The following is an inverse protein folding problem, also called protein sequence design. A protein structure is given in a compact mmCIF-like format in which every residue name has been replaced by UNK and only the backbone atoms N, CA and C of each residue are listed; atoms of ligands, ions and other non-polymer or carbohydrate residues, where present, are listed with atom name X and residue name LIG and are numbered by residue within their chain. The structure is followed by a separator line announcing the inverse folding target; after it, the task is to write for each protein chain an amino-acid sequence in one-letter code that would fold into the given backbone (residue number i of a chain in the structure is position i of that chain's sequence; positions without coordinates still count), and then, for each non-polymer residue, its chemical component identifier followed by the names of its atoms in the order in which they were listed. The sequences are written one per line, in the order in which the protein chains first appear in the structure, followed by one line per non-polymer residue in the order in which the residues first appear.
data_IF_157654500528
#
_entry.id   IF_157654500528
#
_cell.length_a   1.000
_cell.length_b   1.000
_cell.length_c   1.000
_cell.angle_alpha   90.00
_cell.angle_beta   90.00
_cell.angle_gamma   90.00
#
_symmetry.space_group_name_H-M   'P 1'
#
loop_
_entity.id
_entity.type
_entity.pdbx_description
1 polymer ?
#
# COMPACT_ATOMS: atom_id res chain seq x y z
N UNK A 1 -5.59 -38.94 12.38
CA UNK A 1 -4.40 -39.41 11.38
C UNK A 1 -5.22 -37.68 10.75
N UNK A 2 -5.04 -36.67 10.71
CA UNK A 2 -5.61 -35.65 10.37
C UNK A 2 -5.23 -34.98 9.38
N UNK A 3 -5.37 -34.70 7.94
CA UNK A 3 -5.36 -33.88 6.92
C UNK A 3 -5.66 -32.30 7.15
N UNK A 4 -4.72 -31.56 7.42
CA UNK A 4 -5.31 -30.33 7.42
C UNK A 4 -5.46 -29.96 5.65
N UNK A 5 -6.09 -29.59 5.37
CA UNK A 5 -6.72 -28.71 3.98
C UNK A 5 -6.21 -27.50 3.79
N UNK A 6 -5.43 -27.00 3.16
CA UNK A 6 -4.64 -25.82 2.82
C UNK A 6 -5.66 -25.01 1.59
N UNK A 7 -6.28 -24.12 1.86
CA UNK A 7 -6.93 -23.37 1.06
C UNK A 7 -6.04 -22.40 0.75
N UNK A 8 -5.80 -22.62 -0.19
CA UNK A 8 -4.29 -21.55 -1.12
C UNK A 8 -5.68 -21.19 -2.47
N UNK A 9 -5.94 -19.73 -1.31
CA UNK A 9 -6.94 -18.54 -2.66
C UNK A 9 -5.97 -18.27 -3.57
N UNK A 10 -6.26 -18.48 -4.63
CA UNK A 10 -6.00 -18.12 -6.38
C UNK A 10 -6.76 -16.95 -6.58
N UNK A 11 -6.70 -15.77 -6.75
CA UNK A 11 -7.52 -14.83 -7.26
C UNK A 11 -7.04 -14.77 -8.86
N UNK A 12 -7.07 -15.63 -9.56
CA UNK A 12 -7.09 -15.60 -10.83
C UNK A 12 -8.73 -15.55 -11.50
N UNK A 13 -8.43 -14.03 -12.34
CA UNK A 13 -9.66 -13.71 -12.88
C UNK A 13 -10.34 -14.68 -14.09
N UNK A 14 -11.71 -15.33 -13.98
CA UNK A 14 -12.29 -15.77 -14.67
C UNK A 14 -13.72 -15.59 -14.85
N UNK A 15 -14.21 -13.96 -15.53
CA UNK A 15 -15.39 -13.91 -15.57
C UNK A 15 -16.01 -14.88 -16.48
N UNK A 16 -16.93 -16.28 -16.20
CA UNK A 16 -17.55 -16.54 -17.48
C UNK A 16 -18.88 -17.38 -15.84
N UNK A 17 -20.32 -16.81 -16.77
CA UNK A 17 -21.39 -17.48 -16.19
C UNK A 17 -21.42 -18.79 -16.78
N UNK A 18 -22.15 -20.10 -15.99
CA UNK A 18 -23.60 -20.53 -15.83
C UNK A 18 -23.91 -21.07 -15.16
N UNK A 19 -25.50 -21.75 -15.02
CA UNK A 19 -26.10 -21.96 -13.80
C UNK A 19 -25.49 -23.52 -13.51
N UNK A 20 -26.46 -24.26 -12.39
CA UNK A 20 -26.22 -25.57 -12.51
C UNK A 20 -25.18 -26.20 -10.54
N UNK A 21 -25.71 -26.57 -9.72
CA UNK A 21 -26.60 -27.04 -8.96
C UNK A 21 -26.61 -26.78 -7.47
N UNK A 22 -27.96 -26.72 -6.39
CA UNK A 22 -28.38 -26.82 -5.19
C UNK A 22 -27.36 -28.17 -4.45
N UNK A 23 -27.18 -26.67 -3.32
CA UNK A 23 -27.56 -27.73 -2.28
C UNK A 23 -28.00 -26.76 -1.04
N UNK A 24 -28.74 -27.42 0.15
CA UNK A 24 -29.81 -26.22 1.05
C UNK A 24 -28.66 -26.01 2.34
N UNK A 25 -28.30 -25.38 2.59
CA UNK A 25 -28.15 -24.58 3.88
C UNK A 25 -28.82 -23.28 3.51
N UNK A 26 -29.13 -22.74 5.08
CA UNK A 26 -30.22 -21.21 5.24
C UNK A 26 -28.81 -20.15 5.44
N UNK A 27 -28.56 -20.24 4.35
CA UNK A 27 -27.54 -18.79 3.74
C UNK A 27 -28.60 -17.82 4.04
N UNK A 28 -28.31 -16.95 4.98
CA UNK A 28 -28.43 -15.75 5.17
C UNK A 28 -27.81 -15.30 3.53
N UNK A 29 -29.16 -14.21 3.27
CA UNK A 29 -28.53 -14.25 1.38
C UNK A 29 -27.67 -12.56 1.50
N UNK A 30 -26.51 -13.19 2.30
CA UNK A 30 -25.66 -11.78 2.03
C UNK A 30 -25.08 -11.83 0.49
N UNK A 31 -26.26 -11.01 0.05
CA UNK A 31 -26.34 -10.32 -1.13
C UNK A 31 -25.08 -9.61 -1.34
N UNK A 32 -24.06 -10.18 -2.00
CA UNK A 32 -22.55 -9.61 -2.29
C UNK A 32 -23.00 -8.76 -3.57
N UNK A 33 -23.49 -7.38 -3.05
CA UNK A 33 -23.66 -6.21 -3.47
C UNK A 33 -22.51 -5.89 -4.80
N UNK A 34 -22.51 -5.74 -5.73
CA UNK A 34 -21.57 -5.72 -7.03
C UNK A 34 -21.30 -4.12 -7.19
N UNK A 35 -19.93 -4.36 -6.42
CA UNK A 35 -19.15 -2.42 -6.90
C UNK A 35 -19.59 -2.64 -8.26
N UNK A 36 -19.73 -0.87 -8.64
CA UNK A 36 -20.19 -0.70 -9.71
C UNK A 36 -18.18 -0.46 -10.05
N UNK A 37 -17.30 -0.38 -11.33
CA UNK A 37 -16.20 -0.08 -11.70
C UNK A 37 -16.68 0.93 -12.18
N UNK A 38 -15.50 2.35 -11.57
CA UNK A 38 -15.54 3.63 -11.79
C UNK A 38 -14.77 4.04 -12.98
N UNK A 39 -13.79 3.32 -12.58
CA UNK A 39 -12.68 3.80 -13.64
C UNK A 39 -11.73 2.27 -13.89
N UNK A 40 -10.79 1.88 -14.86
CA UNK A 40 -10.16 0.84 -15.17
C UNK A 40 -8.91 1.65 -16.14
N UNK A 41 -7.95 1.82 -15.45
CA UNK A 41 -6.50 2.02 -16.17
C UNK A 41 -5.37 1.65 -15.93
N UNK A 42 -4.48 0.92 -16.59
CA UNK A 42 -3.42 0.60 -17.13
C UNK A 42 -2.37 2.26 -16.59
N UNK A 43 -1.65 1.85 -15.44
CA UNK A 43 -0.41 2.86 -15.39
C UNK A 43 1.24 2.19 -15.38
N UNK A 44 2.35 3.33 -15.33
CA UNK A 44 3.50 2.60 -14.79
C UNK A 44 3.31 1.72 -16.61
N UNK A 45 3.31 2.35 -17.99
CA UNK A 45 3.93 1.20 -18.92
C UNK A 45 3.31 0.18 -19.01
N UNK A 46 1.78 0.08 -18.55
CA UNK A 46 1.24 -1.06 -18.10
C UNK A 46 1.64 -2.25 -16.75
N UNK A 47 2.34 -1.65 -15.96
CA UNK A 47 2.93 -2.28 -15.10
C UNK A 47 2.35 -2.69 -13.72
N UNK A 48 1.18 -1.56 -13.71
CA UNK A 48 0.30 -1.66 -12.54
C UNK A 48 -1.44 -1.29 -13.33
N UNK A 49 -2.40 -1.90 -12.88
CA UNK A 49 -3.62 -1.32 -13.22
C UNK A 49 -4.19 -0.81 -11.49
N UNK A 50 -5.19 0.39 -11.83
CA UNK A 50 -5.87 0.68 -11.29
C UNK A 50 -7.31 0.69 -11.54
N UNK A 51 -7.76 0.22 -10.42
CA UNK A 51 -9.03 -0.20 -10.47
C UNK A 51 -9.99 0.45 -9.49
N UNK A 52 -10.73 1.73 -9.80
CA UNK A 52 -12.02 2.37 -8.92
C UNK A 52 -13.24 1.99 -8.89
N UNK A 53 -13.47 1.68 -8.09
CA UNK A 53 -15.15 1.05 -7.28
C UNK A 53 -16.08 1.91 -6.51
N UNK A 54 -17.04 1.75 -6.69
CA UNK A 54 -18.46 2.20 -5.51
C UNK A 54 -19.72 0.81 -5.34
N UNK A 55 -19.77 0.64 -3.75
CA UNK A 55 -20.61 -0.46 -3.85
C UNK A 55 -21.65 1.01 -3.92
N UNK A 56 -23.15 0.23 -4.19
CA UNK A 56 -24.15 1.19 -4.10
C UNK A 56 -24.83 1.59 -2.35
N UNK A 57 -25.00 2.58 -2.32
CA UNK A 57 -25.39 3.50 -1.26
C UNK A 57 -23.82 3.81 -0.40
N UNK A 58 -22.94 3.27 -0.86
CA UNK A 58 -21.53 3.45 -0.17
C UNK A 58 -21.08 5.03 -0.45
N UNK A 59 -20.53 5.37 0.70
CA UNK A 59 -19.98 7.10 0.13
C UNK A 59 -18.45 6.72 -0.03
N UNK A 60 -18.14 5.42 0.05
CA UNK A 60 -16.40 5.31 0.09
C UNK A 60 -16.43 4.74 -1.58
N UNK A 61 -15.62 5.18 -2.05
CA UNK A 61 -14.98 4.64 -3.58
C UNK A 61 -13.14 4.20 -3.05
N UNK A 62 -13.45 2.51 -3.56
CA UNK A 62 -12.20 1.76 -3.10
C UNK A 62 -11.32 2.35 -4.40
N UNK A 63 -10.06 2.74 -4.44
CA UNK A 63 -9.67 2.64 -5.40
C UNK A 63 -8.11 1.67 -5.08
N UNK A 64 -8.13 0.68 -5.98
CA UNK A 64 -7.24 -0.48 -5.49
C UNK A 64 -5.99 -0.12 -6.76
N UNK A 65 -4.83 0.08 -6.62
CA UNK A 65 -3.59 -0.01 -7.56
C UNK A 65 -2.82 -1.71 -7.16
N UNK A 66 -3.09 -2.92 -7.96
CA UNK A 66 -2.41 -3.58 -8.38
C UNK A 66 -1.39 -3.95 -9.79
N UNK A 67 -0.43 -4.34 -9.66
CA UNK A 67 0.65 -4.77 -9.98
C UNK A 67 -0.14 -5.77 -11.26
N UNK A 68 -0.10 -5.60 -12.13
CA UNK A 68 -0.47 -6.50 -13.38
C UNK A 68 0.02 -7.69 -13.52
N UNK A 69 1.35 -8.21 -13.02
CA UNK A 69 1.81 -9.50 -12.55
C UNK A 69 1.71 -9.71 -11.12
N UNK A 70 1.81 -11.24 -10.98
CA UNK A 70 1.68 -11.27 -9.19
C UNK A 70 3.04 -11.03 -8.77
N UNK A 71 3.94 -11.55 -9.46
CA UNK A 71 5.45 -11.43 -9.27
C UNK A 71 6.34 -10.23 -10.35
N UNK A 72 6.25 -9.65 -9.93
CA UNK A 72 7.04 -8.04 -11.09
C UNK A 72 8.14 -8.75 -10.92
N UNK A 73 9.10 -8.34 -11.64
CA UNK A 73 10.61 -8.40 -11.91
C UNK A 73 11.31 -6.82 -11.73
N UNK A 74 12.39 -7.04 -11.07
CA UNK A 74 12.80 -5.56 -10.04
C UNK A 74 13.00 -4.54 -11.66
N UNK A 75 13.21 -4.63 -12.64
CA UNK A 75 13.00 -3.73 -13.75
C UNK A 75 11.56 -3.50 -13.89
N UNK A 76 10.52 -3.93 -13.50
CA UNK A 76 9.53 -3.63 -13.39
C UNK A 76 9.21 -2.19 -11.98
N UNK A 77 9.73 -2.84 -11.14
CA UNK A 77 9.93 -1.75 -9.64
C UNK A 77 10.03 -0.91 -9.89
N UNK A 78 11.49 -0.86 -10.70
CA UNK A 78 12.43 0.40 -10.62
C UNK A 78 11.60 1.26 -11.92
N UNK A 79 11.25 0.75 -13.10
CA UNK A 79 10.00 1.18 -13.84
C UNK A 79 9.05 1.94 -12.93
N UNK A 80 8.35 1.48 -12.13
CA UNK A 80 7.11 2.38 -11.24
C UNK A 80 8.03 3.61 -10.39
N UNK A 81 9.12 3.16 -9.50
CA UNK A 81 9.81 3.51 -8.94
C UNK A 81 10.41 4.85 -9.76
N UNK A 82 10.92 5.07 -10.60
CA UNK A 82 11.14 6.26 -11.92
C UNK A 82 10.24 6.81 -11.79
N UNK A 83 8.91 6.80 -11.92
CA UNK A 83 7.74 8.02 -12.42
C UNK A 83 7.38 9.06 -11.32
N UNK A 84 8.01 8.39 -10.35
CA UNK A 84 7.56 9.43 -8.82
C UNK A 84 8.63 10.34 -9.21
N UNK A 85 9.35 10.87 -9.79
CA UNK A 85 9.81 12.58 -9.60
C UNK A 85 9.18 12.63 -10.76
N UNK A 86 8.10 12.68 -11.91
CA UNK A 86 7.20 13.34 -12.66
C UNK A 86 5.64 13.48 -11.80
N UNK A 87 5.67 12.48 -10.82
CA UNK A 87 4.51 12.88 -9.99
C UNK A 87 4.48 13.53 -9.02
N UNK A 88 5.68 13.69 -8.58
CA UNK A 88 6.44 14.72 -7.42
C UNK A 88 6.19 16.50 -8.36
N UNK A 89 6.90 16.44 -9.21
CA UNK A 89 6.98 17.55 -10.42
C UNK A 89 5.57 17.93 -10.50
N UNK A 90 4.89 16.86 -10.87
CA UNK A 90 3.15 17.82 -10.69
C UNK A 90 2.37 18.12 -9.63
N UNK A 91 2.90 17.64 -8.43
CA UNK A 91 2.42 17.97 -7.31
C UNK A 91 2.85 19.39 -6.66
N UNK A 92 4.18 19.42 -6.90
CA UNK A 92 5.21 20.56 -6.60
C UNK A 92 4.97 22.09 -7.06
N UNK A 93 3.37 21.94 -8.24
CA UNK A 93 3.42 22.90 -8.91
C UNK A 93 1.95 23.29 -8.66
N UNK A 94 1.49 22.65 -7.66
CA UNK A 94 0.33 23.04 -7.13
C UNK A 94 0.02 23.60 -6.02
N UNK A 95 1.39 24.29 -5.37
CA UNK A 95 1.53 24.60 -4.04
C UNK A 95 1.08 23.90 -2.85
N UNK A 96 1.13 22.94 -2.72
CA UNK A 96 0.76 22.03 -1.49
C UNK A 96 2.03 22.37 -0.60
N UNK A 97 1.44 22.75 0.48
CA UNK A 97 2.90 22.40 1.59
C UNK A 97 3.72 20.88 1.85
N UNK A 98 2.80 20.25 2.20
CA UNK A 98 2.77 19.10 2.43
C UNK A 98 2.39 17.68 1.28
N UNK A 99 2.72 16.99 0.99
CA UNK A 99 1.88 15.56 0.40
C UNK A 99 1.90 14.58 1.06
N UNK A 100 0.76 13.58 1.02
CA UNK A 100 1.10 11.88 1.53
C UNK A 100 2.19 11.14 0.70
N UNK A 101 2.80 10.55 1.00
CA UNK A 101 4.12 9.69 0.67
C UNK A 101 3.52 8.47 1.52
N UNK A 102 4.04 7.40 0.37
CA UNK A 102 4.08 6.13 1.21
C UNK A 102 5.83 5.63 1.29
N UNK A 103 6.70 5.36 1.61
CA UNK A 103 7.83 5.37 1.59
C UNK A 103 8.30 3.68 1.90
N UNK A 104 8.74 2.98 0.87
CA UNK A 104 9.28 1.53 1.00
C UNK A 104 10.62 1.57 1.24
N UNK A 105 11.43 0.94 2.09
CA UNK A 105 12.69 0.67 2.37
C UNK A 105 12.98 -0.48 1.13
N UNK A 106 14.56 -0.68 0.99
CA UNK A 106 15.12 -1.72 0.66
C UNK A 106 15.41 -2.88 1.67
N UNK A 107 16.09 -2.46 3.17
CA UNK A 107 16.13 -2.97 3.90
C UNK A 107 15.03 -2.75 5.52
N UNK A 108 14.86 -3.90 6.03
CA UNK A 108 14.17 -2.94 7.26
C UNK A 108 15.16 -2.12 7.84
N UNK A 109 14.43 -1.19 8.79
CA UNK A 109 15.13 -0.22 9.27
C UNK A 109 15.01 -0.71 10.98
N UNK A 110 15.70 -0.79 11.78
CA UNK A 110 15.30 -0.98 13.66
C UNK A 110 14.94 0.54 13.71
N UNK A 111 14.30 0.18 15.17
CA UNK A 111 13.35 1.11 15.84
C UNK A 111 14.13 2.78 15.80
N UNK A 112 15.89 2.87 16.27
CA UNK A 112 16.14 3.64 16.19
C UNK A 112 16.55 4.26 14.66
N UNK A 113 16.74 3.52 13.75
CA UNK A 113 17.33 3.94 12.46
C UNK A 113 16.14 4.49 12.09
N UNK A 114 14.58 3.51 11.93
CA UNK A 114 13.39 4.26 11.35
C UNK A 114 13.41 5.77 12.21
N UNK A 115 12.98 6.41 13.75
CA UNK A 115 13.26 7.77 14.53
C UNK A 115 14.22 8.78 14.14
N UNK A 116 15.24 8.29 13.73
CA UNK A 116 16.68 8.98 12.90
C UNK A 116 16.02 9.53 11.54
N UNK A 117 15.33 8.37 10.86
CA UNK A 117 15.43 8.45 9.64
C UNK A 117 14.21 9.28 9.20
N UNK A 118 12.90 9.64 9.77
CA UNK A 118 11.81 10.24 9.82
C UNK A 118 12.16 11.58 11.04
N UNK A 119 13.13 11.70 11.34
CA UNK A 119 13.08 12.94 12.21
C UNK A 119 14.36 13.89 11.05
N UNK A 120 15.61 13.52 10.72
CA UNK A 120 16.54 13.75 10.03
C UNK A 120 15.78 14.72 8.53
N UNK A 121 14.81 14.02 8.22
CA UNK A 121 13.94 14.19 7.20
C UNK A 121 12.87 15.07 7.35
N UNK A 122 12.81 15.69 8.50
CA UNK A 122 11.09 16.50 9.04
C UNK A 122 9.58 15.67 8.08
N UNK A 123 9.63 14.21 8.13
CA UNK A 123 8.82 13.56 8.09
C UNK A 123 7.61 13.26 9.28
N UNK A 124 6.07 13.31 8.51
CA UNK A 124 4.78 13.01 9.63
C UNK A 124 4.32 11.49 9.40
N UNK A 125 4.97 10.93 10.21
CA UNK A 125 4.35 9.68 10.07
C UNK A 125 2.92 9.58 10.52
N UNK A 126 2.02 8.64 9.75
CA UNK A 126 0.59 8.31 10.09
C UNK A 126 0.51 6.89 10.28
N UNK A 127 1.04 6.44 9.41
CA UNK A 127 0.97 4.54 9.97
C UNK A 127 2.22 3.88 9.65
N UNK A 128 2.99 2.49 10.08
CA UNK A 128 4.55 2.46 9.88
C UNK A 128 3.63 0.63 9.70
N UNK A 129 4.50 0.05 8.75
CA UNK A 129 4.53 -1.48 8.81
C UNK A 129 6.08 -2.11 9.08
N UNK A 130 5.87 -3.21 10.60
CA UNK A 130 7.02 -3.82 10.68
C UNK A 130 6.94 -5.09 10.02
N UNK A 131 8.25 -5.82 9.94
CA UNK A 131 8.93 -7.06 9.72
C UNK A 131 8.74 -7.75 10.67
N UNK A 132 7.88 -8.60 10.79
CA UNK A 132 8.20 -9.86 12.06
C UNK A 132 8.64 -11.62 11.54
N UNK A 133 9.22 -12.01 12.06
CA UNK A 133 9.37 -13.68 11.93
C UNK A 133 8.71 -14.30 13.19
N UNK A 134 7.57 -15.10 13.19
CA UNK A 134 7.83 -16.24 13.87
C UNK A 134 8.38 -17.27 14.49
N UNK A 135 8.24 -17.95 15.78
CA UNK A 135 8.69 -18.88 15.83
C UNK A 135 9.35 -19.86 15.05
N UNK A 136 8.33 -20.64 13.68
CA UNK A 136 8.43 -21.31 12.80
C UNK A 136 9.54 -20.72 11.78
N UNK A 137 9.97 -19.47 11.64
CA UNK A 137 10.60 -18.49 10.54
C UNK A 137 9.62 -17.88 9.34
N UNK A 138 8.82 -18.09 10.08
CA UNK A 138 7.71 -17.47 8.72
C UNK A 138 7.47 -16.04 8.69
N UNK A 139 7.17 -15.05 7.56
CA UNK A 139 7.39 -13.34 7.96
C UNK A 139 5.83 -13.47 7.90
N UNK A 140 5.78 -12.07 8.36
CA UNK A 140 4.53 -11.42 8.93
C UNK A 140 4.80 -9.81 8.75
N UNK A 141 3.63 -9.50 8.16
CA UNK A 141 3.52 -8.02 8.78
C UNK A 141 3.12 -8.04 9.84
N UNK A 142 3.63 -6.63 11.31
CA UNK A 142 2.66 -6.04 11.92
C UNK A 142 2.93 -4.55 11.77
N UNK A 143 1.61 -4.33 11.60
CA UNK A 143 0.96 -2.65 11.52
C UNK A 143 1.29 -1.59 12.85
N UNK A 144 1.71 -0.81 13.04
CA UNK A 144 1.65 0.36 13.60
C UNK A 144 1.73 2.05 13.63
N UNK A 145 1.60 2.93 14.35
CA UNK A 145 1.30 3.92 14.42
C UNK A 145 2.13 4.76 15.39
N UNK A 146 2.33 6.36 15.31
CA UNK A 146 2.97 6.92 16.46
C UNK A 146 1.65 6.82 17.32
N UNK A 147 2.25 7.17 18.76
CA UNK A 147 1.29 6.91 19.99
C UNK A 147 2.27 8.18 21.04
N UNK A 148 1.27 8.76 21.70
CA UNK A 148 1.91 9.73 23.16
C UNK A 148 3.26 10.61 22.61
N UNK A 149 3.59 11.08 21.53
CA UNK A 149 4.59 11.77 20.91
C UNK A 149 5.76 10.89 20.31
N UNK A 150 6.06 9.40 20.95
CA UNK A 150 6.98 8.52 20.62
C UNK A 150 6.28 8.21 18.73
N UNK A 151 7.35 8.38 17.98
CA UNK A 151 7.43 7.72 16.28
C UNK A 151 7.29 6.15 16.09
N UNK A 152 8.26 5.57 17.09
CA UNK A 152 7.72 4.15 17.07
C UNK A 152 7.64 3.70 18.53
N UNK A 153 6.19 3.81 19.27
CA UNK A 153 5.80 3.10 20.37
C UNK A 153 6.39 1.52 21.05
N UNK A 154 7.69 1.34 20.86
CA UNK A 154 8.32 -0.08 21.55
C UNK A 154 7.69 -0.68 22.08
N UNK A 155 7.44 -0.09 23.49
CA UNK A 155 7.30 -0.69 24.44
C UNK A 155 5.39 -1.65 24.50
N UNK A 156 4.46 -0.81 23.56
CA UNK A 156 3.52 -1.32 23.42
C UNK A 156 3.51 -2.51 22.41
N UNK A 157 4.61 -2.26 21.17
CA UNK A 157 4.72 -3.38 19.96
C UNK A 157 5.80 -4.33 20.51
N UNK A 158 6.18 -4.48 21.60
CA UNK A 158 6.74 -5.99 22.47
C UNK A 158 5.26 -6.26 22.87
N UNK A 159 4.89 -5.57 23.94
CA UNK A 159 3.21 -6.31 24.74
C UNK A 159 2.84 -6.90 23.82
N UNK A 160 2.22 -6.25 22.41
CA UNK A 160 1.58 -7.03 22.08
C UNK A 160 1.89 -7.83 20.62
N UNK A 161 3.08 -8.20 20.92
CA UNK A 161 3.81 -9.27 20.32
C UNK A 161 4.22 -10.72 21.07
N UNK A 162 3.94 -10.23 22.49
CA UNK A 162 4.11 -11.53 23.76
C UNK A 162 5.49 -12.27 23.67
N UNK A 163 6.54 -11.95 22.92
CA UNK A 163 8.01 -12.23 23.08
C UNK A 163 7.74 -13.42 21.99
N UNK A 164 6.87 -13.89 21.19
CA UNK A 164 6.64 -15.20 20.08
C UNK A 164 7.32 -15.01 19.20
N UNK A 165 7.75 -13.14 18.43
CA UNK A 165 7.85 -13.22 17.24
C UNK A 165 9.50 -12.17 17.03
N UNK A 166 10.45 -12.50 16.43
CA UNK A 166 11.45 -11.65 16.77
C UNK A 166 10.70 -10.62 15.26
N UNK A 167 11.09 -9.15 16.13
CA UNK A 167 11.38 -7.71 15.02
C UNK A 167 12.38 -7.83 14.33
N UNK A 168 12.12 -7.47 12.77
CA UNK A 168 13.16 -6.98 11.74
C UNK A 168 13.39 -5.57 12.01
N UNK A 169 12.47 -5.02 12.09
CA UNK A 169 12.41 -3.60 11.01
C UNK A 169 11.37 -3.05 10.83
N UNK A 170 10.98 -1.65 10.88
CA UNK A 170 10.19 -1.10 9.78
C UNK A 170 10.50 -1.37 8.63
N UNK A 171 10.06 -1.37 7.60
CA UNK A 171 10.26 -1.61 5.84
C UNK A 171 9.29 -0.67 4.96
N UNK A 172 8.30 -0.20 5.82
CA UNK A 172 7.07 0.74 4.44
C UNK A 172 6.51 1.59 6.04
N UNK A 173 6.48 2.65 5.73
CA UNK A 173 5.54 3.87 6.07
C UNK A 173 5.04 4.65 5.16
N UNK A 174 3.60 5.15 5.78
CA UNK A 174 2.81 6.36 5.17
C UNK A 174 3.22 7.70 6.11
N UNK A 175 3.06 8.67 5.37
CA UNK A 175 3.12 10.20 6.22
C UNK A 175 3.11 11.17 5.66
N UNK A 176 3.23 12.17 5.67
CA UNK A 176 3.13 13.53 4.86
C UNK A 176 4.52 14.24 4.95
N UNK A 177 5.47 14.60 3.55
CA UNK A 177 6.63 14.61 3.61
C UNK A 177 6.03 16.79 3.15
N UNK A 178 7.23 17.46 3.55
CA UNK A 178 7.55 18.79 2.72
C UNK A 178 7.68 18.40 1.23
N UNK A 179 7.05 20.20 0.61
CA UNK A 179 7.28 19.98 -1.00
C UNK A 179 8.07 20.81 -1.41
N UNK A 180 9.55 19.84 -1.03
CA UNK A 180 10.57 20.60 -1.44
C UNK A 180 11.42 19.50 -2.50
N UNK A 181 11.92 20.00 -3.61
CA UNK A 181 12.76 19.14 -4.80
C UNK A 181 13.50 18.22 -3.91
N UNK A 182 14.66 19.46 -3.26
CA UNK A 182 16.37 18.93 -2.77
C UNK A 182 15.18 17.92 -1.67
N UNK A 183 14.42 17.87 -0.80
CA UNK A 183 14.51 16.31 0.14
C UNK A 183 13.67 15.22 -0.26
N UNK A 184 12.93 15.73 -1.86
CA UNK A 184 12.56 14.49 -2.62
C UNK A 184 13.67 13.80 -3.24
N UNK A 185 14.59 14.40 -3.60
CA UNK A 185 16.08 13.95 -4.34
C UNK A 185 17.02 13.12 -3.58
N UNK A 186 16.66 13.76 -2.22
CA UNK A 186 17.48 13.10 -1.40
C UNK A 186 17.15 11.80 -0.68
N UNK A 187 15.95 11.72 -0.80
CA UNK A 187 14.73 10.66 0.02
C UNK A 187 15.04 9.14 -1.24
N UNK A 188 14.53 9.94 -2.94
CA UNK A 188 14.62 9.21 -3.78
C UNK A 188 16.02 8.74 -4.19
N UNK A 189 17.07 9.14 -4.03
CA UNK A 189 18.30 9.06 -4.25
C UNK A 189 18.86 7.84 -3.09
N UNK A 190 18.43 7.97 -1.38
CA UNK A 190 19.15 7.56 -0.18
C UNK A 190 18.98 5.45 -0.68
N UNK A 191 20.22 5.30 -0.26
CA UNK A 191 20.57 3.86 -0.45
C UNK A 191 19.75 2.68 0.37
N UNK A 192 19.03 3.20 1.56
CA UNK A 192 18.09 2.41 2.05
C UNK A 192 16.48 2.05 1.67
N UNK A 193 16.50 3.23 0.65
CA UNK A 193 15.16 3.72 0.00
C UNK A 193 14.62 2.28 -1.45
N UNK A 194 13.58 2.20 -1.28
CA UNK A 194 13.62 1.96 -2.37
C UNK A 194 12.47 2.96 -3.31
N UNK A 195 11.68 3.28 -2.72
CA UNK A 195 10.43 4.35 -3.43
C UNK A 195 9.90 4.78 -2.44
N UNK A 196 9.75 6.38 -2.35
CA UNK A 196 9.04 7.43 -2.14
C UNK A 196 7.81 7.58 -2.95
N UNK A 197 6.83 6.61 -2.97
CA UNK A 197 5.31 6.72 -3.10
C UNK A 197 4.93 8.33 -3.26
N UNK A 198 4.80 8.83 -4.38
CA UNK A 198 3.90 10.06 -4.08
C UNK A 198 2.49 10.01 -4.67
N UNK A 199 2.24 9.22 -5.21
CA UNK A 199 1.38 8.66 -6.43
C UNK A 199 -0.39 8.83 -5.71
N UNK A 200 -0.44 8.48 -4.75
CA UNK A 200 -1.91 8.68 -3.67
C UNK A 200 -2.58 10.22 -4.27
N UNK A 201 -1.54 11.34 -3.81
CA UNK A 201 -2.53 12.33 -4.03
C UNK A 201 -2.35 12.78 -5.32
N UNK A 202 -1.94 12.19 -6.67
CA UNK A 202 -1.86 12.40 -8.18
C UNK A 202 -3.26 11.70 -8.71
N UNK A 203 -3.65 10.40 -7.91
CA UNK A 203 -4.20 9.68 -7.81
C UNK A 203 -5.57 10.13 -7.04
N UNK A 204 -5.89 10.47 -6.26
CA UNK A 204 -6.81 11.08 -5.18
C UNK A 204 -7.31 12.75 -6.85
N UNK A 205 -6.68 13.29 -6.69
CA UNK A 205 -6.50 14.71 -7.84
C UNK A 205 -7.20 13.60 -9.48
N UNK A 206 -6.64 12.85 -9.54
CA UNK A 206 -6.88 12.42 -11.10
C UNK A 206 -8.28 11.70 -11.20
N UNK A 207 -9.00 11.20 -9.76
CA UNK A 207 -10.21 10.52 -9.55
C UNK A 207 -11.02 11.52 -9.18
N UNK A 208 -10.75 12.35 -8.39
CA UNK A 208 -12.07 13.94 -8.02
C UNK A 208 -12.45 14.57 -9.26
N UNK A 209 -10.94 14.94 -10.73
CA UNK A 209 -11.72 15.30 -11.48
C UNK A 209 -12.59 14.87 -12.82
N UNK A 210 -12.53 13.48 -13.13
CA UNK A 210 -12.79 12.11 -13.73
C UNK A 210 -14.44 12.98 -13.82
N UNK A 211 -14.98 12.93 -15.26
CA UNK A 211 -16.35 12.39 -15.32
C UNK A 211 -17.44 11.71 -14.55
N UNK A 212 -16.68 10.47 -14.11
CA UNK A 212 -17.76 9.47 -13.69
C UNK A 212 -17.51 9.72 -12.25
N UNK A 213 -16.62 10.41 -11.28
CA UNK A 213 -16.77 10.90 -9.51
C UNK A 213 -17.55 12.18 -9.51
N UNK A 214 -17.32 12.67 -10.65
CA UNK A 214 -18.34 14.37 -10.49
C UNK A 214 -19.72 13.64 -10.90
N UNK A 215 -20.02 12.42 -11.26
CA UNK A 215 -21.45 12.28 -11.39
C UNK A 215 -22.17 11.40 -9.89
N UNK A 216 -20.87 11.34 -8.84
CA UNK A 216 -21.61 10.45 -7.98
C UNK A 216 -21.77 11.88 -6.55
N UNK A 217 -21.98 12.74 -6.79
CA UNK A 217 -22.07 13.86 -5.75
C UNK A 217 -20.64 14.22 -4.82
N UNK A 218 -20.90 15.55 -4.33
CA UNK A 218 -19.57 15.97 -2.88
C UNK A 218 -19.47 15.07 -1.76
N UNK A 219 -20.50 14.09 -1.53
CA UNK A 219 -19.80 13.33 -0.21
C UNK A 219 -19.28 12.39 -0.50
N UNK A 220 -18.43 12.00 -1.65
CA UNK A 220 -17.97 10.82 -1.60
C UNK A 220 -16.20 10.86 -1.03
N UNK A 221 -16.17 9.70 -0.45
CA UNK A 221 -14.45 9.83 -0.27
C UNK A 221 -13.67 8.59 -1.20
N UNK A 222 -12.33 9.02 -1.12
CA UNK A 222 -11.89 8.13 -1.50
C UNK A 222 -10.71 7.61 -0.38
N UNK A 223 -10.57 6.11 -0.89
CA UNK A 223 -10.04 5.01 -0.52
C UNK A 223 -8.75 4.83 -1.45
N UNK A 224 -7.63 5.17 -1.33
CA UNK A 224 -6.51 4.94 -2.31
C UNK A 224 -5.35 3.79 -1.42
N UNK A 225 -5.86 2.68 -2.28
CA UNK A 225 -5.07 1.42 -1.76
C UNK A 225 -3.74 1.27 -2.97
N UNK A 226 -2.52 1.49 -2.35
CA UNK A 226 -1.38 1.63 -3.08
C UNK A 226 -0.68 -0.09 -3.10
N UNK A 227 0.16 -0.39 -4.05
CA UNK A 227 1.14 -1.40 -4.02
C UNK A 227 1.60 -1.64 -2.74
N UNK A 228 1.28 -1.78 -1.57
CA UNK A 228 1.79 -2.07 -0.35
C UNK A 228 2.95 -2.77 -0.15
N UNK A 229 3.18 -4.06 -1.00
CA UNK A 229 4.22 -4.76 -1.21
C UNK A 229 5.36 -4.95 -1.63
N UNK A 230 5.80 -4.02 -2.16
CA UNK A 230 7.44 -3.67 -2.84
C UNK A 230 8.63 -4.10 -1.80
N UNK A 231 8.79 -4.18 -0.71
CA UNK A 231 9.66 -4.64 0.28
C UNK A 231 9.24 -6.14 0.02
N UNK A 232 8.34 -7.17 0.44
CA UNK A 232 8.15 -8.50 -0.23
C UNK A 232 8.30 -9.06 -1.10
N UNK A 233 8.15 -8.62 -2.14
CA UNK A 233 8.69 -8.50 -3.87
C UNK A 233 10.47 -8.66 -3.48
N UNK A 234 11.06 -7.63 -3.43
CA UNK A 234 12.01 -7.01 -2.76
C UNK A 234 12.74 -8.51 -2.09
N UNK A 235 12.13 -8.71 -1.08
CA UNK A 235 12.46 -9.85 -0.58
C UNK A 235 12.80 -11.13 -0.89
N UNK A 236 11.57 -11.19 -2.00
CA UNK A 236 11.46 -12.78 -2.84
C UNK A 236 12.46 -12.48 -3.78
N UNK A 237 12.79 -11.60 -4.28
CA UNK A 237 13.60 -11.30 -5.44
C UNK A 237 15.10 -11.57 -4.38
N UNK A 238 15.37 -11.62 -3.14
CA UNK A 238 16.85 -11.86 -2.72
C UNK A 238 17.65 -10.19 -2.46
N UNK A 239 17.12 -8.83 -2.80
CA UNK A 239 17.12 -8.28 -2.52
C UNK A 239 17.30 -7.24 -1.46
N UNK A 240 16.13 -7.61 -1.12
CA UNK A 240 16.14 -6.75 0.50
C UNK A 240 16.27 -8.27 1.57
N UNK A 241 16.35 -7.75 2.57
CA UNK A 241 16.64 -8.97 3.89
C UNK A 241 16.17 -8.28 5.08
#
# INVERSE_FOLDING_TARGET
MNIKMIITLLFGAIVFGVLTTGSLFASQDFKEEKAKVLKDEKLANSIVQLIATNKQDSKEINVNITFSNDNPSLNELEQYRNEMPNQFNMLAKKGHDKIPVTISMKEALSAQEFENFVTENGLEVEKFEIRVIDEHGIRATLGGRPEGGDIYPEQRIKEFLGGSKTIKGVYLFKGKMPVKQELFDKLHNDNRVFVVDVSEKVLEEKIKNSPEYKQLGNDKHLDINLPNNFYWKLEDLKIAK
#
